data_IF_863265745713
#
_entry.id   IF_863265745713
#
_cell.length_a   1.000
_cell.length_b   1.000
_cell.length_c   1.000
_cell.angle_alpha   90.00
_cell.angle_beta   90.00
_cell.angle_gamma   90.00
#
_symmetry.space_group_name_H-M   'P 1'
#
loop_
_entity.id
_entity.type
_entity.pdbx_description
1 polymer ?
#
# COMPACT_ATOMS: atom_id res chain seq x y z
N UNK A 1 -19.43 -32.31 -44.59
CA UNK A 1 -18.58 -31.41 -46.03
C UNK A 1 -18.17 -30.34 -45.54
N UNK A 2 -17.18 -29.67 -45.70
CA UNK A 2 -15.67 -29.70 -45.98
C UNK A 2 -14.95 -29.38 -45.04
N UNK A 3 -13.99 -30.02 -44.26
CA UNK A 3 -12.56 -30.40 -44.72
C UNK A 3 -11.78 -28.69 -44.69
N UNK A 4 -11.58 -28.21 -43.63
CA UNK A 4 -10.03 -27.89 -43.15
C UNK A 4 -9.36 -28.79 -41.66
N UNK A 5 -8.99 -29.83 -42.50
CA UNK A 5 -7.62 -30.17 -42.82
C UNK A 5 -6.98 -29.60 -41.39
N UNK A 6 -6.94 -30.55 -40.27
CA UNK A 6 -5.70 -30.39 -39.40
C UNK A 6 -4.30 -30.68 -39.99
N UNK A 7 -3.21 -29.55 -39.87
CA UNK A 7 -1.99 -29.65 -40.41
C UNK A 7 -1.65 -30.08 -38.96
N UNK A 8 -0.62 -30.89 -38.19
CA UNK A 8 0.44 -31.25 -37.20
C UNK A 8 1.34 -31.06 -37.98
N UNK A 9 2.38 -30.20 -37.31
CA UNK A 9 3.73 -30.59 -37.10
C UNK A 9 4.92 -29.67 -36.52
N UNK A 10 4.93 -30.08 -34.80
CA UNK A 10 6.14 -29.88 -34.40
C UNK A 10 7.16 -28.21 -34.43
N UNK A 11 7.38 -27.33 -33.78
CA UNK A 11 8.32 -26.97 -33.29
C UNK A 11 7.62 -26.41 -31.73
N UNK A 12 8.36 -27.26 -30.67
CA UNK A 12 9.47 -27.68 -29.78
C UNK A 12 9.74 -26.26 -29.01
N UNK A 13 9.49 -26.28 -27.61
CA UNK A 13 10.22 -25.80 -26.64
C UNK A 13 10.00 -24.11 -26.47
N UNK A 14 9.35 -23.64 -26.26
CA UNK A 14 9.12 -22.00 -25.95
C UNK A 14 8.81 -22.29 -24.47
N UNK A 15 9.67 -21.99 -23.79
CA UNK A 15 9.94 -21.51 -21.84
C UNK A 15 8.85 -21.00 -21.69
N UNK A 16 8.01 -21.57 -20.51
CA UNK A 16 7.41 -21.13 -19.66
C UNK A 16 7.96 -19.72 -18.83
N UNK A 17 7.61 -18.30 -19.22
CA UNK A 17 7.53 -17.70 -18.68
C UNK A 17 6.14 -17.09 -17.92
N UNK A 18 5.83 -17.32 -17.09
CA UNK A 18 4.27 -16.68 -16.32
C UNK A 18 5.25 -15.79 -16.00
N UNK A 19 4.98 -14.17 -16.65
CA UNK A 19 4.62 -13.34 -16.39
C UNK A 19 3.78 -12.78 -15.98
N UNK A 20 3.37 -12.83 -14.48
CA UNK A 20 2.76 -11.56 -13.95
C UNK A 20 3.03 -11.41 -12.44
N UNK A 21 2.82 -10.59 -12.10
CA UNK A 21 2.74 -9.43 -10.60
C UNK A 21 4.48 -9.59 -9.76
N UNK A 22 5.44 -8.59 -9.29
CA UNK A 22 5.20 -7.96 -8.47
C UNK A 22 6.93 -8.09 -7.99
N UNK A 23 7.42 -7.21 -8.86
CA UNK A 23 8.70 -6.68 -8.29
C UNK A 23 8.35 -6.00 -7.16
N UNK A 24 9.54 -6.29 -6.33
CA UNK A 24 10.19 -5.24 -5.08
C UNK A 24 10.27 -6.63 -3.57
N UNK A 25 11.23 -7.34 -4.13
CA UNK A 25 12.09 -6.92 -3.28
C UNK A 25 12.51 -7.11 -1.93
N UNK A 26 12.64 -8.75 -1.81
CA UNK A 26 13.25 -9.53 -0.46
C UNK A 26 14.30 -8.05 0.13
N UNK A 27 13.54 -8.20 1.74
CA UNK A 27 14.66 -7.96 2.47
C UNK A 27 14.69 -8.75 3.67
N UNK A 28 15.33 -10.24 3.04
CA UNK A 28 15.21 -11.19 4.42
C UNK A 28 16.18 -10.68 5.47
N UNK A 29 16.31 -10.46 6.35
CA UNK A 29 16.98 -10.23 7.62
C UNK A 29 16.40 -10.93 8.72
N UNK A 30 16.84 -12.37 9.21
CA UNK A 30 16.73 -12.74 10.44
C UNK A 30 17.08 -12.39 11.34
N UNK A 31 15.96 -11.97 12.45
CA UNK A 31 15.67 -11.64 13.68
C UNK A 31 14.45 -12.01 14.31
N UNK A 32 14.83 -13.20 15.55
CA UNK A 32 13.74 -13.28 16.69
C UNK A 32 12.21 -13.18 16.25
N UNK A 33 11.44 -13.73 15.48
CA UNK A 33 10.22 -13.72 15.13
C UNK A 33 9.11 -13.38 16.09
N UNK A 34 9.24 -12.02 16.86
CA UNK A 34 7.60 -11.51 17.19
C UNK A 34 6.86 -11.29 16.09
N UNK A 35 5.45 -12.04 15.93
CA UNK A 35 4.73 -11.90 15.01
C UNK A 35 4.05 -10.58 15.84
N UNK A 36 4.56 -9.33 14.85
CA UNK A 36 4.22 -7.89 14.95
C UNK A 36 2.58 -7.77 14.14
N UNK A 37 1.31 -7.74 14.55
CA UNK A 37 0.49 -7.95 13.89
C UNK A 37 0.04 -6.03 13.47
N UNK A 38 -0.57 -6.20 12.40
CA UNK A 38 -0.93 -4.83 11.59
C UNK A 38 -2.39 -4.70 11.84
N UNK A 39 -2.93 -3.57 12.19
CA UNK A 39 -3.94 -2.82 11.55
C UNK A 39 -4.22 -1.98 10.64
N UNK A 40 -4.83 -2.30 9.23
CA UNK A 40 -5.55 -1.24 8.78
C UNK A 40 -6.11 0.07 9.24
N UNK A 41 -6.12 1.82 9.33
CA UNK A 41 -7.11 2.90 9.17
C UNK A 41 -6.81 3.34 8.54
N UNK A 42 -8.40 3.98 8.14
CA UNK A 42 -9.05 4.91 7.40
C UNK A 42 -8.95 6.25 7.60
N UNK A 43 -9.22 7.24 7.37
CA UNK A 43 -9.31 8.76 7.34
C UNK A 43 -9.88 9.73 6.73
N UNK A 44 -11.04 10.08 6.91
CA UNK A 44 -11.69 11.16 5.64
C UNK A 44 -10.54 12.52 5.97
N UNK A 45 -10.12 13.02 5.53
CA UNK A 45 -9.14 14.21 5.83
C UNK A 45 -9.35 14.67 4.83
N UNK A 46 -9.72 16.25 5.14
CA UNK A 46 -10.22 17.31 4.37
C UNK A 46 -8.52 18.77 4.49
N UNK A 47 -8.63 19.48 3.57
CA UNK A 47 -7.45 20.39 3.44
C UNK A 47 -6.30 19.73 1.85
N UNK A 48 -6.54 18.51 1.94
CA UNK A 48 -5.73 18.03 0.67
C UNK A 48 -6.33 18.46 -0.41
N UNK A 49 -5.17 19.39 -1.19
CA UNK A 49 -5.88 19.80 -2.71
C UNK A 49 -4.93 19.44 -3.67
N UNK A 50 -3.85 18.95 -3.49
CA UNK A 50 -3.03 18.29 -4.41
C UNK A 50 -1.89 17.68 -4.49
N UNK A 51 -1.22 16.76 -4.82
CA UNK A 51 0.04 15.76 -4.34
C UNK A 51 0.93 16.11 -3.92
N UNK A 52 0.97 17.47 -3.72
CA UNK A 52 2.21 18.17 -2.66
C UNK A 52 1.58 17.90 -1.58
N UNK A 53 0.40 18.32 -1.04
CA UNK A 53 -0.28 18.20 0.18
C UNK A 53 -0.51 16.78 1.16
N UNK A 54 -0.54 15.47 -0.35
CA UNK A 54 -0.53 14.10 0.04
C UNK A 54 0.65 13.61 0.57
N UNK A 55 1.51 14.09 -0.15
CA UNK A 55 3.16 13.82 -0.09
C UNK A 55 3.55 14.72 1.45
N UNK A 56 2.72 15.68 1.92
CA UNK A 56 3.22 16.54 3.30
C UNK A 56 3.03 15.66 4.21
N UNK A 57 1.45 14.71 4.11
CA UNK A 57 0.59 14.13 4.94
C UNK A 57 1.16 12.66 5.09
N UNK A 58 1.61 12.12 4.02
CA UNK A 58 2.43 10.81 4.16
C UNK A 58 3.54 10.82 4.89
N UNK A 59 4.39 11.76 4.82
CA UNK A 59 5.53 12.68 5.59
C UNK A 59 5.23 12.66 6.70
N UNK A 60 4.48 13.06 7.31
CA UNK A 60 4.30 13.31 8.90
C UNK A 60 3.96 11.83 9.44
N UNK A 61 3.19 11.40 8.60
CA UNK A 61 2.91 9.96 9.80
C UNK A 61 3.60 9.27 9.29
N UNK A 62 4.40 8.93 8.28
CA UNK A 62 5.72 7.66 8.25
C UNK A 62 6.91 8.09 9.83
N UNK A 63 6.90 9.17 10.06
CA UNK A 63 7.54 9.50 11.28
C UNK A 63 6.91 9.19 12.66
N UNK A 64 5.73 8.53 12.45
CA UNK A 64 5.11 7.85 13.47
C UNK A 64 5.63 6.54 13.96
N UNK A 65 6.23 6.10 14.95
CA UNK A 65 6.56 5.12 15.26
C UNK A 65 5.34 3.64 15.20
N UNK A 66 5.83 2.83 14.83
CA UNK A 66 4.93 1.66 14.49
C UNK A 66 4.08 1.90 12.89
N UNK A 67 3.98 2.61 11.91
CA UNK A 67 3.44 2.70 10.81
C UNK A 67 4.33 2.11 10.36
N UNK A 68 3.62 1.47 9.49
CA UNK A 68 4.22 0.02 8.38
C UNK A 68 3.95 0.88 6.94
N UNK A 69 3.10 1.34 6.48
CA UNK A 69 2.65 2.00 5.19
C UNK A 69 1.74 3.01 5.23
N UNK A 70 2.01 3.74 4.57
CA UNK A 70 0.84 5.19 4.53
C UNK A 70 0.02 5.61 2.74
N UNK A 71 -0.58 5.74 2.39
CA UNK A 71 -1.42 6.22 1.55
C UNK A 71 -2.35 7.46 1.68
N UNK A 72 -2.27 8.16 0.90
CA UNK A 72 -3.10 9.65 0.59
C UNK A 72 -3.65 9.96 -0.01
N UNK A 73 -4.47 10.04 -0.64
CA UNK A 73 -5.34 10.58 -2.22
C UNK A 73 -6.18 11.83 -1.07
N UNK A 74 -5.83 13.24 -2.37
CA UNK A 74 -6.86 14.57 -2.28
C UNK A 74 -7.76 14.08 -3.21
N UNK A 75 -7.50 13.37 -4.28
CA UNK A 75 -9.20 12.78 -4.99
C UNK A 75 -10.03 12.23 -4.36
N UNK A 76 -9.51 12.05 -3.78
CA UNK A 76 -11.07 11.03 -2.72
C UNK A 76 -10.77 11.41 -1.16
N UNK A 77 -10.42 12.34 -0.93
CA UNK A 77 -10.05 12.97 0.68
C UNK A 77 -9.71 11.62 1.80
N UNK A 78 -8.88 11.06 1.60
CA UNK A 78 -8.48 9.72 2.17
C UNK A 78 -7.47 9.35 2.23
N UNK A 79 -7.37 9.03 3.68
CA UNK A 79 -5.43 8.45 4.25
C UNK A 79 -6.00 7.30 4.41
N UNK A 80 -5.42 6.33 4.18
CA UNK A 80 -4.98 4.69 4.24
C UNK A 80 -3.63 4.35 5.20
N UNK A 81 -3.62 3.89 6.39
CA UNK A 81 -2.33 3.83 7.08
C UNK A 81 -2.40 2.49 7.66
N UNK A 82 -1.40 1.51 7.99
CA UNK A 82 -0.89 0.37 8.48
C UNK A 82 0.18 0.90 9.35
N UNK A 83 -0.72 -0.07 10.44
CA UNK A 83 -0.08 0.28 11.74
C UNK A 83 -0.11 -0.88 12.68
N UNK A 84 1.52 -0.79 13.35
CA UNK A 84 1.18 -1.82 14.46
C UNK A 84 -0.06 -1.98 15.39
N UNK A 85 -0.73 -3.10 15.63
CA UNK A 85 -1.76 -2.69 16.18
C UNK A 85 -1.92 -2.57 17.80
N UNK A 86 -0.81 -3.05 18.86
CA UNK A 86 -0.43 -2.72 20.07
C UNK A 86 0.25 -1.22 20.11
N UNK A 87 0.82 -0.80 19.04
CA UNK A 87 2.06 0.79 19.77
C UNK A 87 0.79 1.98 18.92
N UNK A 88 -0.42 2.18 18.13
CA UNK A 88 -0.70 3.27 17.62
C UNK A 88 -1.71 2.87 17.44
N UNK A 89 -2.88 3.72 18.51
CA UNK A 89 -4.13 4.14 18.13
C UNK A 89 -4.69 4.98 16.95
N UNK A 90 -6.05 4.93 17.31
CA UNK A 90 -6.30 5.46 15.97
C UNK A 90 -6.74 7.52 16.18
N UNK A 91 -6.39 7.95 17.37
CA UNK A 91 -6.72 9.46 17.54
C UNK A 91 -5.31 10.21 17.78
N UNK A 92 -3.89 9.10 18.22
CA UNK A 92 -2.65 9.37 17.54
C UNK A 92 -2.49 9.83 16.29
N UNK A 93 -3.06 9.09 15.20
CA UNK A 93 -2.96 9.11 13.93
C UNK A 93 -3.86 10.40 13.26
N UNK A 94 -4.35 11.00 13.84
CA UNK A 94 -5.58 11.92 13.77
C UNK A 94 -5.04 13.06 14.62
N UNK A 95 -4.77 13.26 15.25
CA UNK A 95 -3.47 14.18 16.09
C UNK A 95 -1.96 14.91 15.03
N UNK A 96 -1.95 13.86 14.61
CA UNK A 96 -0.50 13.77 13.89
C UNK A 96 -1.02 14.22 12.51
N UNK A 97 -2.04 13.89 11.77
CA UNK A 97 -2.67 14.81 10.70
C UNK A 97 -3.23 15.96 11.20
N UNK A 98 -3.39 16.18 11.79
CA UNK A 98 -4.04 18.38 12.11
C UNK A 98 -2.71 18.75 12.97
N UNK A 99 -1.41 18.13 13.41
CA UNK A 99 -0.30 19.01 13.74
C UNK A 99 0.24 19.16 12.22
N UNK A 100 0.20 18.34 11.17
CA UNK A 100 0.56 18.65 10.01
C UNK A 100 -0.29 19.40 9.31
N UNK A 101 -1.23 20.23 9.61
CA UNK A 101 -2.09 20.99 8.85
C UNK A 101 -3.76 21.00 8.55
N UNK A 102 -3.90 19.71 8.64
CA UNK A 102 -5.04 18.79 7.79
C UNK A 102 -6.42 18.31 9.09
N UNK A 103 -7.29 18.80 8.48
CA UNK A 103 -8.57 18.27 9.26
C UNK A 103 -9.00 16.40 9.14
N UNK A 104 -9.36 15.88 9.97
CA UNK A 104 -10.03 14.75 10.00
C UNK A 104 -11.01 14.98 10.18
N UNK A 105 -12.29 14.07 9.35
CA UNK A 105 -13.61 13.67 9.59
C UNK A 105 -13.99 12.68 9.47
N UNK A 106 -14.99 12.48 10.97
CA UNK A 106 -15.53 10.97 11.59
C UNK A 106 -16.27 10.23 9.90
#
# INVERSE_FOLDING_TARGET
>A
MKKILILLLAVGLFAACQSNTKKSEQTDKASTTQTVEYQKMEFHVSGMTCTGCENTVINGLKQVKGVKEVKASHKNNRVTIMVEKDKVNREEIAQKIETVGYTVNE
#
